data_IF_278262529422
#
_entry.id   IF_278262529422
#
_cell.length_a   1.000
_cell.length_b   1.000
_cell.length_c   1.000
_cell.angle_alpha   90.00
_cell.angle_beta   90.00
_cell.angle_gamma   90.00
#
_symmetry.space_group_name_H-M   'P 1'
#
loop_
_entity.id
_entity.type
_entity.pdbx_description
1 polymer ?
#
# COMPACT_ATOMS: atom_id res chain seq x y z
N UNK A 1 21.29 26.58 8.61
CA UNK A 1 21.37 26.47 7.30
C UNK A 1 20.78 24.69 7.44
N UNK A 2 19.85 24.80 6.37
CA UNK A 2 19.13 23.75 6.24
C UNK A 2 19.58 22.18 5.38
N UNK A 3 20.09 21.39 6.37
CA UNK A 3 20.63 19.94 5.42
C UNK A 3 19.93 19.02 5.85
N UNK A 4 19.23 18.47 4.68
CA UNK A 4 18.55 17.61 4.38
C UNK A 4 19.26 16.55 3.83
N UNK A 5 19.01 15.27 4.57
CA UNK A 5 19.94 14.06 4.38
C UNK A 5 18.56 12.58 3.89
N UNK A 6 18.87 12.17 2.94
CA UNK A 6 18.32 11.11 2.35
C UNK A 6 19.01 9.45 2.10
N UNK A 7 18.46 8.70 2.58
CA UNK A 7 19.11 7.28 2.36
C UNK A 7 18.28 6.31 1.88
N UNK A 8 18.87 5.62 1.51
CA UNK A 8 18.07 4.03 0.91
C UNK A 8 18.96 2.85 0.27
N UNK A 9 17.88 1.70 0.10
CA UNK A 9 18.29 0.51 -0.44
C UNK A 9 20.40 0.26 0.25
N UNK A 10 19.94 0.39 1.96
CA UNK A 10 20.80 -0.15 2.96
C UNK A 10 20.44 -1.69 3.12
N UNK A 11 19.64 -2.02 3.04
CA UNK A 11 18.99 -3.26 3.55
C UNK A 11 18.70 -4.45 2.46
N UNK A 12 18.22 -5.82 3.60
CA UNK A 12 18.78 -6.72 2.81
C UNK A 12 17.55 -7.63 3.28
N UNK A 13 17.21 -8.63 2.55
CA UNK A 13 16.11 -9.94 2.93
C UNK A 13 17.03 -10.73 4.39
N UNK A 14 18.59 -10.16 4.37
CA UNK A 14 19.56 -11.30 4.98
C UNK A 14 19.35 -10.85 6.29
N UNK A 15 19.68 -9.07 6.56
CA UNK A 15 19.38 -8.49 8.12
C UNK A 15 19.26 -7.29 7.20
N UNK A 16 19.96 -6.06 8.34
CA UNK A 16 19.48 -5.05 8.21
C UNK A 16 18.19 -4.05 7.95
N UNK A 17 17.96 -3.08 8.17
CA UNK A 17 17.07 -1.91 7.73
C UNK A 17 17.46 -0.76 7.49
N UNK A 18 17.04 0.05 6.30
CA UNK A 18 17.23 1.33 5.82
C UNK A 18 16.66 2.42 7.37
N UNK A 19 15.92 1.84 8.27
CA UNK A 19 15.03 2.46 8.95
C UNK A 19 15.84 2.37 10.46
N UNK A 20 16.78 1.50 10.62
CA UNK A 20 18.05 1.49 11.49
C UNK A 20 19.00 2.10 11.72
N UNK A 21 19.45 1.98 10.39
CA UNK A 21 20.24 2.98 10.42
C UNK A 21 19.86 4.57 9.94
N UNK A 22 18.95 4.80 9.64
CA UNK A 22 18.08 6.17 9.74
C UNK A 22 17.73 6.74 11.18
N UNK A 23 17.46 5.89 11.95
CA UNK A 23 17.15 6.22 13.63
C UNK A 23 18.97 6.40 14.24
N UNK A 24 19.74 5.72 14.28
CA UNK A 24 21.35 5.67 14.41
C UNK A 24 21.43 7.12 13.65
N UNK A 25 21.44 7.80 12.75
CA UNK A 25 22.04 8.97 12.42
C UNK A 25 21.02 10.28 12.95
N UNK A 26 19.61 9.99 13.36
CA UNK A 26 18.45 10.71 13.70
C UNK A 26 19.32 11.13 15.45
N UNK A 27 19.42 10.06 16.01
CA UNK A 27 19.76 10.06 17.35
C UNK A 27 21.31 11.06 17.66
N UNK A 28 22.06 10.81 16.45
CA UNK A 28 23.51 11.08 16.79
C UNK A 28 23.97 12.31 16.14
N UNK A 29 23.18 12.73 15.11
CA UNK A 29 23.12 14.22 14.73
C UNK A 29 22.60 15.32 15.65
N UNK A 30 20.73 14.73 16.07
CA UNK A 30 20.35 15.23 17.31
C UNK A 30 21.39 15.92 18.52
N UNK A 31 22.42 15.23 18.96
CA UNK A 31 23.45 15.78 19.90
C UNK A 31 24.61 16.83 19.26
N UNK A 32 24.57 17.33 17.94
CA UNK A 32 25.46 17.88 17.30
C UNK A 32 24.56 19.39 16.35
N UNK A 33 23.60 19.07 16.37
CA UNK A 33 22.37 19.82 15.59
C UNK A 33 20.96 19.47 15.84
N UNK A 34 20.12 21.07 15.54
CA UNK A 34 18.75 20.76 15.93
C UNK A 34 17.81 20.46 14.38
N UNK A 35 17.33 18.94 14.81
CA UNK A 35 16.22 18.52 14.07
C UNK A 35 14.78 19.55 14.19
N UNK A 36 14.86 19.94 12.67
CA UNK A 36 13.68 20.63 12.47
C UNK A 36 12.07 19.87 12.41
N UNK A 37 12.42 18.67 12.70
CA UNK A 37 11.27 17.38 12.76
C UNK A 37 11.60 15.84 13.26
N UNK A 38 10.51 15.30 13.56
CA UNK A 38 10.69 13.99 13.32
C UNK A 38 11.24 13.32 11.83
N UNK A 39 12.32 12.51 11.98
CA UNK A 39 12.86 11.44 10.52
C UNK A 39 11.87 11.43 9.76
N UNK A 40 12.22 11.29 8.83
CA UNK A 40 10.67 10.54 7.63
C UNK A 40 10.76 9.59 7.16
N UNK A 41 9.97 8.51 6.85
CA UNK A 41 9.97 7.41 6.17
C UNK A 41 9.28 7.79 5.33
N UNK A 42 9.53 7.71 3.65
CA UNK A 42 8.64 7.38 2.32
C UNK A 42 8.68 6.21 2.05
N UNK A 43 7.56 5.99 1.82
CA UNK A 43 7.20 4.64 0.75
C UNK A 43 6.98 4.97 -0.58
N UNK A 44 7.93 4.77 -1.40
CA UNK A 44 7.64 4.43 -2.58
C UNK A 44 7.19 3.74 -3.41
N UNK A 45 6.92 4.02 -4.59
CA UNK A 45 5.96 2.97 -5.85
C UNK A 45 6.37 1.49 -5.35
N UNK A 46 5.00 1.15 -4.84
CA UNK A 46 4.81 -0.14 -4.28
C UNK A 46 4.77 -1.13 -5.86
N UNK A 47 4.71 -1.04 -6.47
CA UNK A 47 5.10 -2.04 -7.43
C UNK A 47 6.10 -2.23 -8.22
N UNK A 48 7.26 -1.76 -8.22
CA UNK A 48 8.66 -1.59 -8.47
C UNK A 48 8.70 -2.98 -8.11
N UNK A 49 9.55 -4.17 -8.90
CA UNK A 49 10.32 -5.32 -8.82
C UNK A 49 11.25 -5.25 -7.54
N UNK A 50 12.18 -4.40 -8.05
CA UNK A 50 14.01 -3.95 -7.55
C UNK A 50 13.42 -2.92 -5.74
N UNK A 51 12.88 -4.48 -4.94
CA UNK A 51 13.20 -3.66 -3.72
C UNK A 51 13.15 -4.50 -2.37
N UNK A 52 13.46 -4.31 -1.32
CA UNK A 52 13.61 -4.72 -0.44
C UNK A 52 11.74 -4.61 0.31
N UNK A 53 11.52 -4.71 1.35
CA UNK A 53 10.21 -5.00 2.20
C UNK A 53 9.88 -3.67 2.03
N UNK A 54 8.06 -3.48 1.29
CA UNK A 54 7.94 -2.35 1.18
C UNK A 54 8.48 -1.25 0.69
N UNK A 55 9.81 -0.94 -0.02
CA UNK A 55 10.37 -0.06 -0.96
C UNK A 55 10.28 1.59 -0.09
N UNK A 56 10.74 1.77 0.77
CA UNK A 56 11.12 2.84 1.89
C UNK A 56 12.25 3.27 2.05
N UNK A 57 12.63 4.77 1.95
CA UNK A 57 13.58 5.43 1.92
C UNK A 57 13.49 6.15 3.36
N UNK A 58 14.20 6.48 3.73
CA UNK A 58 14.45 7.49 5.09
C UNK A 58 15.05 9.06 4.63
N UNK A 59 14.56 10.15 5.02
CA UNK A 59 15.16 10.95 5.24
C UNK A 59 15.08 12.18 6.68
N UNK A 60 15.76 12.97 7.01
CA UNK A 60 15.82 13.67 7.67
C UNK A 60 16.10 15.27 7.72
N UNK A 61 16.36 16.16 8.40
CA UNK A 61 16.32 17.74 8.11
C UNK A 61 16.95 18.19 9.66
N UNK A 62 18.07 18.68 9.46
CA UNK A 62 18.43 19.82 10.55
C UNK A 62 18.86 20.83 10.36
N UNK A 63 18.88 21.85 11.00
CA UNK A 63 19.33 23.53 10.86
C UNK A 63 20.93 23.13 11.69
N UNK A 64 21.92 23.40 10.82
CA UNK A 64 22.85 22.97 10.79
C UNK A 64 23.95 23.93 10.61
N UNK A 65 24.79 24.61 11.31
CA UNK A 65 26.35 25.69 11.63
C UNK A 65 27.36 24.65 9.94
N UNK A 66 27.40 25.67 8.91
CA UNK A 66 28.09 25.08 8.01
C UNK A 66 29.21 24.09 8.52
N UNK A 67 29.81 24.45 9.51
CA UNK A 67 31.77 23.96 9.85
C UNK A 67 30.77 22.67 10.64
N UNK A 68 29.97 22.36 10.50
CA UNK A 68 29.55 20.90 11.21
C UNK A 68 29.38 19.92 9.91
N UNK A 69 28.91 20.58 8.56
CA UNK A 69 28.17 19.85 7.74
C UNK A 69 29.25 18.82 6.84
N UNK A 70 30.89 19.02 6.90
CA UNK A 70 31.19 18.18 6.08
C UNK A 70 31.42 16.95 7.50
N UNK A 71 31.49 17.26 9.04
CA UNK A 71 31.93 16.08 9.96
C UNK A 71 30.22 15.12 9.60
N UNK A 72 29.02 15.64 9.26
CA UNK A 72 28.29 15.36 9.58
C UNK A 72 27.74 13.88 8.12
N UNK A 73 28.45 14.42 6.89
CA UNK A 73 28.45 14.12 5.62
C UNK A 73 29.21 12.85 5.66
N UNK A 74 30.75 12.70 6.25
CA UNK A 74 31.29 12.00 6.54
C UNK A 74 30.95 10.96 7.66
N UNK A 75 30.02 11.19 8.23
CA UNK A 75 29.78 10.15 9.94
C UNK A 75 28.64 9.47 8.82
N UNK A 76 27.43 10.13 7.92
CA UNK A 76 26.57 9.01 7.14
C UNK A 76 27.09 8.35 6.42
N UNK A 77 28.89 8.83 5.22
CA UNK A 77 28.81 7.90 4.66
C UNK A 77 29.87 6.74 5.43
N UNK A 78 30.31 6.70 6.59
CA UNK A 78 31.11 6.23 7.16
C UNK A 78 30.07 4.88 7.68
N UNK A 79 28.85 5.53 8.50
CA UNK A 79 27.98 4.40 9.07
C UNK A 79 26.99 3.52 7.88
N UNK A 80 26.53 4.37 6.59
CA UNK A 80 26.25 3.70 5.53
C UNK A 80 27.17 2.40 4.90
N UNK A 81 28.74 2.79 4.98
CA UNK A 81 29.21 1.88 4.71
C UNK A 81 29.71 0.72 5.60
N UNK A 82 29.94 0.89 6.84
CA UNK A 82 29.41 -0.42 7.97
C UNK A 82 28.42 -1.38 8.26
N UNK A 83 27.34 -0.38 7.93
CA UNK A 83 26.12 -1.04 8.12
C UNK A 83 25.84 -1.55 6.75
N UNK A 84 25.60 -1.50 5.60
CA UNK A 84 25.02 -1.78 4.36
C UNK A 84 25.33 -3.26 4.12
N UNK A 85 24.48 -4.10 3.71
CA UNK A 85 24.44 -5.26 3.39
C UNK A 85 25.25 -5.46 1.77
N UNK A 86 26.52 -4.89 1.87
CA UNK A 86 27.00 -4.81 0.43
C UNK A 86 27.62 -6.70 -0.49
N UNK A 87 26.99 -7.54 0.39
CA UNK A 87 27.44 -9.03 0.14
C UNK A 87 25.65 -9.36 -0.89
N UNK A 88 24.94 -8.61 -0.74
CA UNK A 88 23.66 -8.86 -1.45
C UNK A 88 23.54 -8.41 -2.46
N UNK A 89 23.38 -9.20 -3.56
CA UNK A 89 23.39 -8.24 -5.24
C UNK A 89 22.44 -7.22 -5.53
N UNK A 90 21.26 -7.32 -4.63
CA UNK A 90 20.00 -6.08 -4.83
C UNK A 90 20.37 -4.91 -3.51
N UNK A 91 21.37 -5.49 -3.25
CA UNK A 91 21.27 -3.97 -1.97
C UNK A 91 22.80 -2.98 -2.54
N UNK A 92 22.01 -2.01 -3.47
CA UNK A 92 22.87 -0.80 -3.80
C UNK A 92 22.59 0.57 -3.16
N UNK A 93 23.17 1.34 -1.94
CA UNK A 93 22.90 2.18 -1.38
C UNK A 93 22.93 3.45 -1.87
N UNK A 94 22.06 4.37 -1.52
CA UNK A 94 22.29 5.74 -2.41
C UNK A 94 22.06 6.74 -0.70
N UNK A 95 22.57 7.48 -1.09
CA UNK A 95 23.02 8.61 0.17
C UNK A 95 22.81 10.12 -0.89
N UNK A 96 21.36 11.20 -0.45
CA UNK A 96 21.45 12.25 -0.76
C UNK A 96 21.93 13.23 0.42
N UNK A 97 22.43 14.56 0.14
CA UNK A 97 22.79 15.52 1.22
C UNK A 97 22.21 16.88 -0.34
N UNK A 98 20.96 17.16 0.66
CA UNK A 98 20.61 18.60 -0.29
C UNK A 98 20.79 19.95 0.89
N UNK A 99 21.18 20.88 0.68
CA UNK A 99 21.23 22.66 1.52
C UNK A 99 20.24 23.03 0.88
N UNK A 100 19.11 24.20 2.14
CA UNK A 100 18.64 25.20 1.67
C UNK A 100 16.83 24.54 1.88
N UNK A 101 16.28 25.32 1.12
CA UNK A 101 14.92 25.12 0.66
C UNK A 101 14.61 24.16 -0.72
N UNK A 102 14.03 23.11 -0.23
CA UNK A 102 13.32 21.95 -1.40
C UNK A 102 13.28 22.81 -2.90
N UNK A 103 13.24 22.73 -4.49
CA UNK A 103 12.74 23.22 -5.10
C UNK A 103 11.66 22.19 -5.57
N UNK A 104 10.45 22.86 -6.03
CA UNK A 104 9.84 22.30 -6.16
C UNK A 104 9.35 21.09 -7.62
N UNK A 105 10.93 21.29 -8.73
CA UNK A 105 11.86 20.43 -9.29
C UNK A 105 11.95 18.99 -8.53
N UNK A 106 12.28 18.88 -7.26
CA UNK A 106 12.81 18.05 -6.69
C UNK A 106 11.33 17.69 -5.84
N UNK A 107 10.35 18.20 -5.63
CA UNK A 107 9.54 17.58 -5.42
C UNK A 107 8.33 16.88 -6.45
N UNK A 108 8.18 17.28 -7.34
CA UNK A 108 7.55 16.67 -8.74
C UNK A 108 8.66 15.16 -9.10
N UNK A 109 9.70 15.15 -8.84
CA UNK A 109 10.80 13.90 -8.91
C UNK A 109 10.17 13.03 -8.06
N UNK A 110 9.74 13.24 -6.48
CA UNK A 110 9.90 12.32 -5.40
C UNK A 110 8.66 11.85 -5.22
N UNK A 111 7.44 12.96 -6.11
CA UNK A 111 6.17 12.24 -6.83
C UNK A 111 6.11 11.20 -7.76
N UNK A 112 6.85 11.77 -8.39
CA UNK A 112 6.74 10.72 -9.93
C UNK A 112 7.41 9.29 -9.04
N UNK A 113 8.36 9.32 -8.71
CA UNK A 113 8.87 7.99 -7.90
C UNK A 113 7.80 7.89 -7.20
N UNK A 114 7.19 7.94 -6.57
CA UNK A 114 6.27 7.47 -5.83
C UNK A 114 4.75 6.66 -6.85
N UNK A 115 4.27 7.72 -8.42
CA UNK A 115 3.32 7.30 -8.72
C UNK A 115 3.65 6.10 -9.79
N UNK A 116 4.90 6.31 -10.39
CA UNK A 116 5.68 5.81 -11.73
C UNK A 116 7.25 5.17 -11.37
N UNK A 117 7.41 4.50 -12.84
CA UNK A 117 9.14 4.21 -12.39
C UNK A 117 10.10 5.16 -13.39
N UNK A 118 10.60 5.32 -12.29
CA UNK A 118 11.92 6.55 -12.62
C UNK A 118 13.51 5.77 -12.76
N UNK A 119 14.06 6.42 -13.34
CA UNK A 119 15.79 5.45 -13.75
C UNK A 119 16.62 6.08 -12.76
N UNK A 120 17.67 5.54 -12.60
CA UNK A 120 18.79 5.73 -11.87
C UNK A 120 19.32 6.92 -12.74
N UNK A 121 19.43 7.27 -14.18
CA UNK A 121 19.70 8.37 -15.22
C UNK A 121 18.97 9.82 -14.61
N UNK A 122 17.89 9.37 -14.66
CA UNK A 122 16.70 10.70 -13.95
C UNK A 122 16.92 11.31 -12.86
N UNK A 123 17.29 10.23 -11.92
CA UNK A 123 17.76 10.73 -10.64
C UNK A 123 18.96 11.78 -10.40
N UNK A 124 20.02 11.15 -11.34
CA UNK A 124 21.38 11.73 -11.01
C UNK A 124 20.92 12.85 -12.18
N UNK A 125 20.40 12.81 -13.10
CA UNK A 125 20.19 14.21 -13.80
C UNK A 125 19.33 15.58 -13.09
N UNK A 126 18.44 14.92 -12.19
CA UNK A 126 17.44 16.04 -11.16
C UNK A 126 18.40 16.55 -10.31
N UNK A 127 19.21 15.41 -9.41
CA UNK A 127 20.28 15.77 -8.29
C UNK A 127 21.16 17.10 -9.30
N UNK A 128 21.88 16.50 -10.30
CA UNK A 128 22.79 17.72 -10.60
C UNK A 128 22.20 18.79 -10.81
N UNK A 129 20.98 19.13 -11.75
CA UNK A 129 20.03 20.34 -11.93
C UNK A 129 19.73 21.60 -10.83
N UNK A 130 18.97 20.44 -9.31
CA UNK A 130 19.18 20.93 -8.18
C UNK A 130 20.21 21.52 -7.31
N UNK A 131 21.31 20.87 -7.52
CA UNK A 131 22.68 20.94 -6.82
C UNK A 131 22.49 20.46 -5.39
N UNK A 132 22.13 18.77 -5.44
CA UNK A 132 21.82 17.93 -4.78
C UNK A 132 23.16 17.18 -4.69
N UNK A 133 23.75 16.69 -3.34
CA UNK A 133 25.40 16.15 -3.96
C UNK A 133 24.66 14.89 -3.17
N UNK A 134 25.33 13.52 -4.15
CA UNK A 134 24.63 12.25 -4.02
C UNK A 134 25.82 11.30 -3.78
N UNK A 135 25.62 10.36 -3.19
CA UNK A 135 26.85 8.96 -3.18
C UNK A 135 25.92 8.03 -3.80
N UNK A 136 26.83 7.22 -4.27
CA UNK A 136 26.52 5.60 -4.66
C UNK A 136 27.44 5.04 -4.51
N UNK A 137 26.53 3.78 -3.70
CA UNK A 137 27.46 2.29 -3.53
C UNK A 137 27.28 1.60 -4.21
N UNK A 138 27.87 0.59 -4.84
CA UNK A 138 27.69 -0.10 -6.29
C UNK A 138 26.98 0.79 -7.61
N UNK A 139 25.64 0.25 -8.03
CA UNK A 139 25.16 0.77 -9.33
C UNK A 139 24.14 2.16 -8.70
N UNK A 140 24.01 2.32 -7.40
CA UNK A 140 23.41 3.45 -6.24
C UNK A 140 22.34 3.50 -6.37
N UNK A 141 21.25 2.82 -6.62
CA UNK A 141 19.83 2.46 -7.37
C UNK A 141 19.44 3.25 -6.28
N UNK A 142 19.52 3.12 -4.57
CA UNK A 142 19.46 4.17 -3.50
C UNK A 142 18.83 5.78 -3.96
N UNK A 143 19.83 6.18 -4.38
CA UNK A 143 19.63 6.86 -4.83
C UNK A 143 18.68 7.79 -5.47
N UNK A 144 17.72 7.08 -6.12
CA UNK A 144 16.42 7.37 -6.61
C UNK A 144 16.01 7.34 -5.31
N UNK A 145 15.17 6.69 -4.17
CA UNK A 145 14.95 6.68 -2.95
C UNK A 145 15.19 7.69 -2.32
N UNK A 146 16.50 7.64 -2.03
CA UNK A 146 16.88 8.98 -1.12
C UNK A 146 16.23 10.51 -1.30
N UNK A 147 16.63 10.50 -3.09
CA UNK A 147 16.21 11.90 -3.20
C UNK A 147 14.72 12.23 -3.36
N UNK A 148 13.80 11.05 -3.51
CA UNK A 148 12.65 11.48 -3.36
C UNK A 148 12.26 11.54 -2.01
N UNK A 149 12.61 11.01 -1.20
CA UNK A 149 12.55 10.93 0.35
C UNK A 149 13.00 12.18 1.34
N UNK A 150 13.82 13.29 0.61
CA UNK A 150 14.18 14.50 0.74
C UNK A 150 13.44 15.03 0.67
N UNK A 151 12.58 15.37 -0.50
CA UNK A 151 11.49 16.43 -1.41
C UNK A 151 10.38 15.95 -1.36
N UNK A 152 9.97 15.05 -0.85
CA UNK A 152 8.47 14.42 -0.44
C UNK A 152 7.44 15.69 0.54
N UNK A 153 6.93 16.26 -0.49
CA UNK A 153 5.74 16.66 0.51
C UNK A 153 5.04 16.51 1.49
N UNK A 154 5.24 16.55 2.54
CA UNK A 154 4.83 15.56 3.80
C UNK A 154 3.30 16.25 3.70
N UNK A 155 2.46 17.16 3.00
CA UNK A 155 1.11 17.77 3.59
C UNK A 155 -0.02 16.77 4.45
N UNK A 156 0.22 15.47 3.62
CA UNK A 156 -0.38 14.21 4.87
C UNK A 156 0.45 13.62 5.01
N UNK A 157 0.26 12.79 6.18
CA UNK A 157 1.09 12.24 6.87
C UNK A 157 0.44 11.30 7.75
N UNK A 158 1.02 10.11 8.51
CA UNK A 158 0.63 9.32 9.56
C UNK A 158 2.06 8.96 10.28
N UNK A 159 1.76 8.58 11.72
CA UNK A 159 3.29 8.10 12.24
C UNK A 159 3.08 6.68 12.42
N UNK A 160 4.78 6.39 11.98
CA UNK A 160 4.70 5.66 12.88
C UNK A 160 6.27 5.02 13.46
N UNK A 161 6.19 4.44 14.72
CA UNK A 161 6.66 3.78 15.77
C UNK A 161 7.19 2.79 15.29
N UNK A 162 8.41 2.72 14.99
CA UNK A 162 9.60 1.56 14.99
C UNK A 162 10.61 1.15 16.18
N UNK A 163 10.16 -0.25 17.17
CA UNK A 163 10.66 -0.71 17.86
C UNK A 163 11.95 -1.48 17.50
N UNK A 164 13.35 -1.61 17.89
CA UNK A 164 14.22 -1.93 17.22
C UNK A 164 14.30 -3.28 18.54
N UNK A 165 15.42 -4.12 18.13
CA UNK A 165 16.04 -5.12 18.90
C UNK A 165 17.34 -5.33 19.32
N UNK A 166 18.00 -5.62 20.11
CA UNK A 166 18.67 -5.96 20.65
C UNK A 166 19.79 -6.95 19.43
N UNK A 167 20.97 -6.78 19.51
CA UNK A 167 21.44 -7.39 18.12
C UNK A 167 21.78 -8.66 18.15
N UNK A 168 21.70 -9.05 19.51
CA UNK A 168 21.44 -10.92 19.90
C UNK A 168 20.05 -11.69 20.15
N UNK A 169 19.19 -10.77 19.77
CA UNK A 169 17.83 -11.35 19.09
C UNK A 169 18.09 -11.30 17.93
N UNK A 170 18.05 -10.83 17.12
CA UNK A 170 18.27 -10.60 15.32
C UNK A 170 18.25 -12.23 15.19
N UNK A 171 17.27 -11.83 13.80
CA UNK A 171 17.11 -13.29 13.25
C UNK A 171 16.23 -14.66 14.04
N UNK A 172 16.34 -14.43 15.61
CA UNK A 172 15.52 -15.42 16.50
C UNK A 172 14.07 -14.76 16.19
N UNK A 173 12.94 -15.48 16.50
CA UNK A 173 11.70 -15.25 16.45
C UNK A 173 11.63 -13.97 17.64
N UNK A 174 10.40 -13.20 17.24
CA UNK A 174 9.90 -11.90 17.76
C UNK A 174 9.04 -12.15 19.37
N UNK A 175 9.85 -11.65 20.21
CA UNK A 175 8.92 -12.35 21.70
C UNK A 175 7.95 -10.94 21.91
N UNK A 176 6.98 -10.79 21.21
CA UNK A 176 5.53 -10.02 21.60
C UNK A 176 4.37 -10.41 22.14
N UNK A 177 3.63 -10.23 23.04
CA UNK A 177 2.35 -10.78 23.85
C UNK A 177 1.31 -10.76 22.73
N UNK A 178 1.09 -11.66 22.08
CA UNK A 178 -0.10 -11.19 21.13
C UNK A 178 -1.29 -10.72 21.68
N UNK A 179 -2.14 -10.96 22.99
CA UNK A 179 -3.17 -10.55 23.23
C UNK A 179 -3.07 -8.79 24.12
N UNK A 180 -1.64 -8.58 24.48
CA UNK A 180 -1.48 -7.52 24.71
C UNK A 180 -1.82 -6.33 23.64
N UNK A 181 -1.42 -6.74 22.20
CA UNK A 181 -1.42 -6.06 21.15
C UNK A 181 -2.65 -6.24 20.43
N UNK A 182 -3.88 -6.85 20.95
CA UNK A 182 -4.90 -7.36 20.42
C UNK A 182 -5.96 -6.18 21.76
N UNK A 183 -5.58 -6.03 22.65
CA UNK A 183 -6.06 -5.04 23.64
C UNK A 183 -5.80 -3.60 23.45
N UNK A 184 -4.63 -3.22 23.08
CA UNK A 184 -3.62 -1.86 23.14
C UNK A 184 -4.18 -1.63 21.85
N UNK A 185 -4.83 -2.37 20.14
CA UNK A 185 -5.28 -2.29 19.07
C UNK A 185 -6.89 -1.50 19.30
N UNK A 186 -7.41 -2.56 20.29
CA UNK A 186 -8.96 -2.37 20.56
C UNK A 186 -8.85 -0.86 21.33
N UNK A 187 -8.48 -0.94 22.44
CA UNK A 187 -8.15 0.90 22.86
C UNK A 187 -7.75 1.75 22.21
N UNK A 188 -6.76 1.76 21.42
CA UNK A 188 -6.70 2.95 20.70
C UNK A 188 -6.84 3.18 19.42
N UNK A 189 -8.13 2.12 18.70
CA UNK A 189 -8.30 2.15 17.34
C UNK A 189 -9.67 3.49 17.19
N UNK A 190 -9.62 3.99 16.25
CA UNK A 190 -8.86 3.96 14.98
C UNK A 190 -7.52 5.14 15.21
N UNK A 191 -7.36 5.32 16.12
CA UNK A 191 -6.06 6.61 16.39
C UNK A 191 -5.00 5.85 15.43
N UNK A 192 -4.74 4.69 16.22
CA UNK A 192 -3.55 3.08 16.08
C UNK A 192 -4.95 2.46 15.00
N UNK A 193 -4.10 1.39 14.26
CA UNK A 193 -5.10 0.82 13.33
C UNK A 193 -3.74 -0.27 12.84
N UNK A 194 -4.31 -0.75 11.89
CA UNK A 194 -3.69 -2.31 11.56
C UNK A 194 -2.54 -3.19 12.24
N UNK A 195 -3.01 -2.59 13.53
CA UNK A 195 -2.08 -3.35 14.37
C UNK A 195 -2.40 -4.93 14.56
N UNK A 196 -3.65 -5.26 14.30
CA UNK A 196 -4.06 -6.78 13.83
C UNK A 196 -5.08 -6.70 13.07
N UNK A 197 -5.00 -8.68 12.33
CA UNK A 197 -6.72 -8.59 11.82
C UNK A 197 -7.33 -9.14 12.77
N UNK A 198 -8.33 -8.77 12.78
CA UNK A 198 -9.31 -9.30 14.13
C UNK A 198 -10.56 -10.10 13.67
N UNK A 199 -9.93 -10.66 12.63
CA UNK A 199 -10.84 -11.95 11.81
C UNK A 199 -9.70 -13.31 11.78
N UNK A 200 -8.41 -13.39 11.22
CA UNK A 200 -7.52 -13.77 11.32
C UNK A 200 -7.10 -14.11 13.02
N UNK A 201 -7.42 -12.97 13.75
CA UNK A 201 -6.51 -13.20 14.90
C UNK A 201 -5.00 -13.58 15.01
N UNK A 202 -4.28 -12.48 13.23
CA UNK A 202 -3.09 -12.34 13.39
C UNK A 202 -2.47 -10.82 13.85
N UNK A 203 -1.75 -10.96 14.45
CA UNK A 203 -0.53 -9.65 15.32
C UNK A 203 0.17 -8.64 13.29
N UNK A 204 -0.10 -7.70 13.06
CA UNK A 204 0.54 -6.90 11.86
C UNK A 204 1.43 -6.31 11.93
N UNK A 205 1.73 -5.99 13.11
CA UNK A 205 2.82 -5.09 13.82
C UNK A 205 4.52 -5.97 13.55
N UNK A 206 4.25 -7.04 13.81
CA UNK A 206 5.76 -7.68 13.72
C UNK A 206 5.70 -7.99 12.97
N UNK A 207 7.25 -7.53 11.97
CA UNK A 207 7.74 -7.98 11.04
C UNK A 207 7.98 -9.68 10.83
N UNK A 208 7.92 -10.38 9.64
CA UNK A 208 8.51 -11.63 9.46
C UNK A 208 9.76 -11.59 8.75
N UNK A 209 11.20 -11.94 9.78
CA UNK A 209 12.68 -11.84 9.20
C UNK A 209 13.93 -11.87 10.47
N UNK A 210 14.57 -11.64 9.62
CA UNK A 210 15.91 -11.09 10.02
C UNK A 210 16.02 -9.75 10.43
N UNK A 211 15.14 -9.27 9.97
CA UNK A 211 15.54 -7.75 10.26
C UNK A 211 15.77 -7.06 11.77
N UNK A 212 16.19 -6.21 12.12
CA UNK A 212 16.18 -5.47 13.20
C UNK A 212 15.00 -5.13 13.97
N UNK A 213 13.77 -4.73 13.31
CA UNK A 213 12.33 -4.30 13.56
C UNK A 213 11.77 -5.30 14.46
N UNK A 214 11.81 -5.07 15.83
CA UNK A 214 10.60 -5.57 16.28
C UNK A 214 9.20 -5.63 16.66
N UNK A 215 8.73 -4.13 16.38
CA UNK A 215 7.21 -4.17 16.12
C UNK A 215 6.72 -2.25 15.40
N UNK A 216 6.13 -2.35 14.40
CA UNK A 216 6.25 -1.26 13.71
C UNK A 216 4.57 -0.69 14.21
N UNK A 217 4.03 0.29 15.10
CA UNK A 217 3.08 0.63 15.04
C UNK A 217 2.81 1.93 14.57
N UNK A 218 1.69 2.14 13.90
CA UNK A 218 0.94 2.84 12.80
C UNK A 218 -0.46 3.91 13.47
N UNK A 219 -0.39 4.96 13.41
CA UNK A 219 -1.33 5.87 13.96
C UNK A 219 -1.58 7.49 13.14
N UNK A 220 -2.80 7.87 13.04
CA UNK A 220 -2.59 9.41 12.86
C UNK A 220 -2.59 10.24 14.25
N UNK A 221 -2.15 9.60 15.36
CA UNK A 221 -1.88 11.03 16.31
C UNK A 221 -0.79 10.42 16.72
N UNK A 222 0.22 10.86 17.47
CA UNK A 222 1.36 10.75 17.75
C UNK A 222 1.35 10.58 19.38
N UNK A 223 0.79 10.81 20.41
CA UNK A 223 0.15 10.37 21.47
C UNK A 223 -0.18 9.26 21.79
N UNK A 224 -1.20 8.65 20.87
CA UNK A 224 -1.74 7.25 21.14
C UNK A 224 -0.91 6.31 20.51
N UNK A 225 0.23 6.89 19.79
CA UNK A 225 0.81 5.87 18.84
C UNK A 225 1.98 5.52 19.98
N UNK A 226 2.33 6.38 20.99
CA UNK A 226 3.37 6.11 22.28
C UNK A 226 2.53 5.46 23.23
N UNK A 227 1.55 6.02 23.93
CA UNK A 227 0.63 5.14 24.59
C UNK A 227 0.40 3.58 24.24
N UNK A 228 0.09 3.36 22.74
CA UNK A 228 0.00 2.19 21.92
C UNK A 228 1.33 1.33 22.75
N UNK A 229 2.42 1.86 22.07
CA UNK A 229 3.77 1.39 22.24
C UNK A 229 4.27 0.77 24.06
N UNK A 230 3.46 1.46 24.78
CA UNK A 230 3.47 1.77 26.00
C UNK A 230 2.77 0.40 26.87
N UNK A 231 1.87 -0.21 26.04
CA UNK A 231 0.51 -1.07 26.14
C UNK A 231 1.02 -2.37 25.64
N UNK A 232 2.02 -2.67 24.63
CA UNK A 232 2.26 -3.73 24.05
C UNK A 232 2.98 -4.15 25.02
N UNK A 233 3.17 -5.97 25.34
CA UNK A 233 3.83 -6.33 26.60
C UNK A 233 5.09 -7.12 25.51
N UNK A 234 6.06 -6.80 25.91
CA UNK A 234 7.31 -7.15 24.96
C UNK A 234 8.27 -8.02 25.86
N UNK A 235 8.32 -9.19 25.60
CA UNK A 235 9.18 -10.64 26.20
C UNK A 235 10.71 -10.57 25.45
N UNK A 236 11.29 -9.45 25.04
CA UNK A 236 12.40 -9.32 24.69
C UNK A 236 12.89 -7.67 24.97
N UNK A 237 13.81 -7.62 25.29
CA UNK A 237 14.16 -6.02 25.18
C UNK A 237 14.24 -5.45 24.07
N UNK A 238 14.00 -4.01 24.33
CA UNK A 238 13.43 -2.81 23.03
C UNK A 238 14.76 -2.33 23.53
N UNK A 239 15.91 -2.21 22.49
CA UNK A 239 17.01 -1.62 22.44
C UNK A 239 16.89 -0.17 22.52
N UNK A 240 15.80 0.42 21.53
CA UNK A 240 15.74 1.82 21.12
C UNK A 240 14.22 1.73 20.55
N UNK A 241 13.59 2.88 20.21
CA UNK A 241 12.33 3.02 19.61
C UNK A 241 12.66 4.72 18.43
N UNK A 242 12.05 4.77 17.07
CA UNK A 242 11.96 5.70 16.56
C UNK A 242 11.04 6.34 16.13
N UNK A 243 9.92 7.60 16.30
CA UNK A 243 8.84 7.92 15.84
C UNK A 243 8.95 8.47 14.39
N UNK A 244 8.61 7.98 13.33
CA UNK A 244 8.68 8.57 12.26
C UNK A 244 7.16 9.42 11.64
N UNK A 245 7.59 10.10 11.06
CA UNK A 245 6.34 11.07 10.00
C UNK A 245 6.73 10.51 9.03
N UNK A 246 5.79 9.23 8.15
CA UNK A 246 5.48 9.10 6.83
C UNK A 246 3.93 9.07 5.84
N UNK A 247 4.15 8.96 4.64
CA UNK A 247 3.17 9.15 3.80
C UNK A 247 2.38 7.70 3.89
N UNK A 248 2.51 6.93 4.70
CA UNK A 248 2.22 5.79 4.72
C UNK A 248 0.89 6.17 4.73
N UNK A 249 -0.10 5.08 4.52
CA UNK A 249 -1.79 5.56 4.40
C UNK A 249 -2.31 6.43 4.08
N UNK A 250 -1.84 7.29 3.20
CA UNK A 250 -2.49 8.71 2.46
C UNK A 250 -2.92 8.25 1.00
N UNK A 251 -3.01 6.92 0.20
CA UNK A 251 -3.18 7.26 -1.03
C UNK A 251 -2.60 7.87 -1.94
N UNK A 252 -1.23 8.30 -1.79
CA UNK A 252 -0.97 9.12 -2.58
C UNK A 252 0.52 8.87 -3.34
N UNK A 253 -0.02 7.27 -3.87
CA UNK A 253 0.51 6.69 -4.99
C UNK A 253 -0.72 6.55 -6.01
N UNK A 254 -2.08 6.71 -5.72
CA UNK A 254 -3.43 6.76 -6.23
C UNK A 254 -3.01 7.79 -7.11
N UNK A 255 -3.24 7.09 -8.54
CA UNK A 255 -3.59 8.43 -9.56
C UNK A 255 -4.59 8.75 -10.26
N UNK A 256 -5.76 9.13 -10.74
CA UNK A 256 -6.79 8.95 -11.90
C UNK A 256 -6.17 9.21 -13.47
N UNK A 257 -6.58 8.02 -14.17
CA UNK A 257 -5.68 7.94 -15.49
C UNK A 257 -6.92 6.83 -16.31
N UNK A 258 -7.06 7.01 -17.25
CA UNK A 258 -7.63 6.04 -18.72
C UNK A 258 -7.03 4.98 -18.90
N UNK A 259 -8.02 3.69 -19.08
CA UNK A 259 -8.02 2.66 -19.11
C UNK A 259 -6.37 2.42 -19.89
N UNK A 260 -6.38 2.97 -21.06
CA UNK A 260 -5.82 2.99 -22.30
C UNK A 260 -4.26 3.41 -22.16
N UNK A 261 -3.79 4.52 -20.79
CA UNK A 261 -2.99 5.02 -20.58
C UNK A 261 -2.28 4.29 -19.67
N UNK A 262 -2.46 2.97 -19.09
CA UNK A 262 -1.67 2.40 -18.16
C UNK A 262 -0.67 1.94 -18.14
N UNK A 263 0.40 2.26 -17.62
CA UNK A 263 1.73 1.55 -17.94
C UNK A 263 2.20 0.70 -16.21
N UNK A 264 2.67 -0.17 -16.88
CA UNK A 264 3.48 -1.29 -15.97
C UNK A 264 4.20 -0.23 -14.71
N UNK A 265 4.09 -0.69 -13.70
CA UNK A 265 3.96 -0.30 -12.69
C UNK A 265 3.23 1.13 -11.83
N UNK A 266 2.00 1.48 -12.76
CA UNK A 266 1.36 2.36 -12.39
C UNK A 266 0.43 2.32 -10.80
N UNK A 267 0.71 3.32 -9.90
CA UNK A 267 -0.57 3.24 -9.16
C UNK A 267 -1.76 4.22 -9.85
N UNK A 268 -3.28 3.57 -10.39
CA UNK A 268 -3.93 3.86 -10.64
C UNK A 268 -5.13 3.78 -9.55
N UNK A 269 -6.69 5.01 -10.12
CA UNK A 269 -7.57 4.63 -10.10
C UNK A 269 -8.32 5.10 -11.47
N UNK A 270 -9.28 4.21 -12.40
CA UNK A 270 -9.79 4.09 -13.32
C UNK A 270 -11.19 3.49 -13.03
N UNK A 271 -12.03 4.41 -13.83
CA UNK A 271 -13.65 4.58 -13.69
C UNK A 271 -13.94 3.42 -15.17
N UNK A 272 -14.50 2.43 -15.55
CA UNK A 272 -14.89 1.44 -16.55
C UNK A 272 -16.11 0.95 -16.45
N UNK A 273 -16.51 0.43 -17.08
CA UNK A 273 -17.87 -1.11 -16.61
C UNK A 273 -17.09 -2.38 -16.89
N UNK A 274 -17.55 -3.38 -16.31
CA UNK A 274 -17.22 -4.63 -16.20
C UNK A 274 -17.50 -5.39 -18.12
N UNK A 275 -16.13 -5.53 -18.55
CA UNK A 275 -16.46 -5.94 -19.90
C UNK A 275 -17.10 -7.52 -20.08
N UNK A 276 -16.63 -8.65 -19.05
CA UNK A 276 -17.14 -9.66 -19.15
C UNK A 276 -17.15 -10.36 -17.43
N UNK A 277 -17.70 -11.54 -17.78
CA UNK A 277 -18.04 -12.44 -16.32
C UNK A 277 -16.31 -12.27 -15.83
N UNK A 278 -16.51 -12.19 -14.37
CA UNK A 278 -15.22 -13.00 -13.86
C UNK A 278 -14.92 -14.69 -14.37
N UNK A 279 -13.75 -14.87 -14.08
CA UNK A 279 -13.14 -15.89 -13.96
C UNK A 279 -12.07 -16.24 -12.56
N UNK A 280 -11.52 -17.48 -12.30
CA UNK A 280 -10.55 -17.84 -11.67
C UNK A 280 -9.93 -18.59 -11.89
N UNK A 281 -8.01 -18.37 -11.61
CA UNK A 281 -7.44 -19.39 -11.55
C UNK A 281 -6.45 -19.38 -10.24
N UNK A 282 -6.23 -20.97 -9.74
CA UNK A 282 -6.04 -20.73 -8.55
C UNK A 282 -6.99 -20.59 -7.56
N UNK A 283 -6.68 -19.63 -6.45
CA UNK A 283 -7.42 -18.76 -6.15
C UNK A 283 -7.65 -17.57 -5.78
N UNK A 284 -7.23 -17.20 -7.14
CA UNK A 284 -7.54 -15.38 -8.20
C UNK A 284 -8.33 -15.20 -8.68
N UNK A 285 -9.45 -13.90 -8.40
CA UNK A 285 -10.42 -13.74 -9.02
C UNK A 285 -9.74 -12.77 -10.18
N UNK A 286 -9.95 -12.70 -11.40
CA UNK A 286 -10.02 -11.81 -12.30
C UNK A 286 -11.15 -11.63 -12.95
N UNK A 287 -11.16 -10.19 -13.80
CA UNK A 287 -12.42 -9.78 -14.72
C UNK A 287 -11.51 -8.64 -15.67
N UNK A 288 -12.08 -8.20 -16.97
CA UNK A 288 -12.03 -7.25 -17.23
C UNK A 288 -12.57 -6.46 -17.18
N UNK A 289 -11.75 -4.75 -16.99
CA UNK A 289 -12.84 -3.35 -17.16
C UNK A 289 -12.27 -2.79 -18.41
N UNK A 290 -13.16 -2.21 -19.05
CA UNK A 290 -13.33 -1.30 -20.18
C UNK A 290 -13.59 -0.12 -20.08
N UNK A 291 -13.40 0.97 -20.81
CA UNK A 291 -13.64 2.14 -21.01
C UNK A 291 -13.34 2.80 -22.33
N UNK A 292 -13.77 3.98 -22.72
CA UNK A 292 -13.75 4.45 -24.37
C UNK A 292 -12.22 4.04 -24.50
N UNK A 293 -11.31 4.14 -23.75
CA UNK A 293 -9.63 4.25 -24.65
C UNK A 293 -9.41 3.15 -24.52
N UNK A 294 -9.44 2.09 -23.78
CA UNK A 294 -9.18 0.56 -24.09
C UNK A 294 -9.36 0.01 -22.99
N UNK A 295 -9.01 -1.69 -22.82
CA UNK A 295 -9.27 -2.72 -21.79
C UNK A 295 -8.33 -2.99 -21.22
N UNK A 296 -8.35 -3.38 -19.93
CA UNK A 296 -7.46 -3.98 -18.61
C UNK A 296 -7.97 -5.19 -18.04
N UNK A 297 -7.19 -5.84 -17.57
CA UNK A 297 -7.59 -7.40 -16.76
C UNK A 297 -7.37 -6.68 -15.09
N UNK A 298 -8.17 -7.33 -14.34
CA UNK A 298 -8.06 -6.66 -12.97
C UNK A 298 -8.41 -7.62 -12.07
N UNK A 299 -7.71 -7.70 -11.23
CA UNK A 299 -7.28 -8.91 -10.45
C UNK A 299 -7.43 -8.55 -8.86
N UNK A 300 -8.32 -9.49 -8.04
CA UNK A 300 -8.31 -9.84 -6.67
C UNK A 300 -7.52 -10.94 -6.52
N UNK A 301 -6.48 -11.26 -6.19
CA UNK A 301 -5.58 -11.76 -5.11
C UNK A 301 -5.79 -12.93 -4.23
N UNK A 302 -5.23 -13.99 -3.93
CA UNK A 302 -5.95 -15.01 -3.15
C UNK A 302 -5.26 -14.05 -1.47
N UNK A 303 -4.31 -13.59 -1.64
CA UNK A 303 -3.87 -12.66 -0.08
C UNK A 303 -5.27 -11.44 0.18
N UNK A 304 -6.02 -11.17 -0.76
CA UNK A 304 -6.89 -9.88 -0.24
C UNK A 304 -8.25 -10.75 0.38
N UNK A 305 -8.27 -12.25 0.36
CA UNK A 305 -9.09 -12.71 1.27
C UNK A 305 -10.89 -12.91 1.06
N UNK A 306 -11.17 -12.30 2.04
CA UNK A 306 -12.91 -11.78 1.67
C UNK A 306 -13.02 -10.93 0.47
N UNK A 307 -12.49 -9.97 0.38
CA UNK A 307 -12.52 -8.81 -0.48
C UNK A 307 -12.90 -9.88 -1.73
N UNK A 308 -11.94 -10.79 -2.20
CA UNK A 308 -12.63 -11.53 -3.54
C UNK A 308 -14.44 -11.80 -3.46
N UNK A 309 -15.04 -11.91 -2.43
CA UNK A 309 -16.61 -12.24 -2.32
C UNK A 309 -17.16 -11.16 -3.43
N UNK A 310 -17.23 -9.99 -2.96
CA UNK A 310 -17.35 -8.95 -3.60
C UNK A 310 -16.89 -8.35 -4.81
N UNK A 311 -15.65 -8.75 -5.49
CA UNK A 311 -15.71 -8.42 -6.60
C UNK A 311 -16.30 -9.61 -7.14
N UNK A 312 -16.41 -10.84 -6.76
CA UNK A 312 -17.49 -12.48 -7.08
C UNK A 312 -18.87 -11.97 -7.87
N UNK A 313 -19.24 -10.65 -7.24
CA UNK A 313 -20.81 -10.43 -6.81
C UNK A 313 -21.12 -8.77 -8.55
N UNK A 314 -19.80 -8.69 -9.01
CA UNK A 314 -19.93 -8.02 -9.56
C UNK A 314 -20.57 -8.86 -11.05
N UNK A 315 -21.51 -7.77 -11.88
CA UNK A 315 -21.44 -8.53 -13.67
C UNK A 315 -21.40 -7.85 -14.47
N UNK A 316 -21.11 -8.78 -15.89
CA UNK A 316 -21.02 -7.67 -17.08
C UNK A 316 -21.84 -6.46 -17.04
N UNK A 317 -21.48 -5.07 -17.60
CA UNK A 317 -22.37 -4.12 -17.78
C UNK A 317 -22.57 -3.62 -16.29
N UNK A 318 -21.69 -3.57 -15.26
CA UNK A 318 -21.71 -2.79 -13.94
C UNK A 318 -20.48 -1.77 -14.17
N UNK A 319 -20.96 -0.34 -13.84
CA UNK A 319 -19.49 0.34 -13.89
C UNK A 319 -19.29 0.78 -12.74
N UNK A 320 -17.74 0.93 -12.40
CA UNK A 320 -17.01 0.86 -11.25
C UNK A 320 -16.06 1.69 -11.09
N UNK A 321 -15.70 2.49 -10.11
CA UNK A 321 -13.81 3.10 -9.85
C UNK A 321 -13.00 1.60 -9.60
N UNK A 322 -12.12 1.20 -10.08
CA UNK A 322 -10.91 0.54 -9.44
C UNK A 322 -10.01 1.28 -9.38
N UNK A 323 -9.34 0.98 -8.23
CA UNK A 323 -8.12 1.68 -7.39
C UNK A 323 -6.91 0.06 -7.02
N UNK A 324 -6.14 0.73 -7.61
CA UNK A 324 -4.65 -0.22 -7.24
C UNK A 324 -3.68 -0.10 -8.22
N UNK A 325 -2.43 -1.00 -7.95
CA UNK A 325 -1.15 -0.85 -8.75
C UNK A 325 -1.05 -1.94 -10.20
N UNK A 326 -0.52 -1.19 -10.97
CA UNK A 326 -0.34 -1.93 -12.25
C UNK A 326 0.88 -3.13 -12.65
N UNK A 327 0.33 -4.70 -12.27
CA UNK A 327 1.85 -5.11 -12.83
C UNK A 327 1.19 -6.33 -13.85
N UNK A 328 2.66 -6.81 -14.63
CA UNK A 328 2.49 -7.84 -15.41
C UNK A 328 1.94 -9.10 -14.73
N UNK A 329 1.15 -9.85 -15.09
CA UNK A 329 1.02 -11.29 -14.66
C UNK A 329 1.20 -12.16 -16.14
N UNK A 330 2.16 -13.01 -16.41
CA UNK A 330 1.87 -14.07 -17.39
C UNK A 330 1.54 -13.02 -18.88
N UNK A 331 2.74 -12.22 -18.46
CA UNK A 331 2.56 -11.18 -20.12
C UNK A 331 1.64 -10.56 -20.68
N UNK A 332 0.09 -10.22 -19.28
CA UNK A 332 -0.78 -9.57 -19.55
C UNK A 332 -0.60 -8.42 -18.31
N UNK A 333 -1.12 -7.21 -18.79
CA UNK A 333 -1.14 -6.01 -17.87
C UNK A 333 -2.38 -6.45 -17.13
N UNK A 334 -2.33 -6.13 -15.78
CA UNK A 334 -2.93 -6.56 -14.88
C UNK A 334 -3.13 -4.89 -13.25
N UNK A 335 -4.43 -4.36 -13.29
CA UNK A 335 -4.88 -4.16 -11.87
C UNK A 335 -5.20 -4.80 -10.82
N UNK A 336 -3.82 -4.40 -10.38
CA UNK A 336 -4.12 -5.10 -8.77
C UNK A 336 -4.72 -4.48 -8.12
N UNK A 337 -6.30 -4.75 -7.58
CA UNK A 337 -7.29 -4.50 -6.80
C UNK A 337 -6.32 -4.06 -5.19
N UNK A 338 -6.65 -2.77 -4.62
CA UNK A 338 -6.88 -2.83 -3.36
C UNK A 338 -7.93 -1.80 -2.76
N UNK A 339 -9.01 -1.41 -3.43
CA UNK A 339 -10.35 -0.60 -3.45
C UNK A 339 -11.02 -0.63 -4.54
N UNK A 340 -12.35 -0.74 -4.33
CA UNK A 340 -13.13 -0.65 -5.64
C UNK A 340 -14.37 0.01 -5.01
N UNK A 341 -15.18 0.94 -6.24
CA UNK A 341 -16.38 1.65 -5.62
C UNK A 341 -17.44 0.95 -6.77
N UNK A 342 -18.63 0.38 -6.54
CA UNK A 342 -19.67 0.51 -7.56
C UNK A 342 -20.27 1.60 -8.00
N UNK A 343 -20.19 1.94 -8.84
CA UNK A 343 -20.41 3.27 -9.60
C UNK A 343 -22.36 3.45 -9.72
N UNK A 344 -22.49 2.32 -10.90
CA UNK A 344 -23.48 1.64 -11.23
C UNK A 344 -23.63 0.32 -11.72
N UNK A 345 -24.99 -0.44 -11.32
CA UNK A 345 -24.93 -1.97 -11.16
C UNK A 345 -26.22 -2.04 -12.16
N UNK A 346 -25.71 -2.88 -13.25
CA UNK A 346 -26.87 -3.89 -13.74
C UNK A 346 -28.14 -4.50 -13.10
N UNK A 347 -29.13 -4.14 -13.52
CA UNK A 347 -30.09 -5.25 -13.06
C UNK A 347 -29.87 -6.84 -12.90
N UNK A 348 -29.78 -7.34 -12.06
CA UNK A 348 -29.40 -8.91 -12.09
C UNK A 348 -31.01 -9.83 -12.48
N UNK A 349 -30.66 -10.52 -13.49
CA UNK A 349 -32.08 -11.07 -13.71
C UNK A 349 -32.14 -12.54 -13.98
N UNK A 350 -33.02 -12.94 -12.92
CA UNK A 350 -32.91 -14.44 -12.94
C UNK A 350 -34.58 -15.25 -13.37
N UNK A 351 -34.32 -16.43 -14.30
CA UNK A 351 -35.09 -16.95 -15.19
C UNK A 351 -36.42 -17.55 -13.76
N UNK A 352 -37.88 -17.19 -13.27
CA UNK A 352 -38.03 -18.75 -12.98
C UNK A 352 -39.32 -19.25 -13.58
N UNK A 353 -40.05 -20.24 -13.30
CA UNK A 353 -40.55 -21.01 -13.49
C UNK A 353 -42.06 -20.58 -13.61
N UNK A 354 -43.11 -20.44 -14.18
CA UNK A 354 -44.26 -19.98 -13.91
C UNK A 354 -45.22 -21.11 -13.10
N UNK A 355 -45.89 -20.86 -12.21
CA UNK A 355 -46.96 -21.65 -11.98
C UNK A 355 -47.83 -22.18 -12.53
N UNK A 356 -48.28 -23.20 -12.08
CA UNK A 356 -49.23 -23.96 -13.06
C UNK A 356 -50.41 -23.21 -13.00
N UNK A 357 -50.78 -23.15 -14.35
CA UNK A 357 -51.51 -22.00 -14.48
C UNK A 357 -53.13 -22.58 -14.39
N UNK A 358 -53.05 -24.26 -14.78
CA UNK A 358 -54.40 -25.12 -13.88
C UNK A 358 -54.73 -25.54 -12.29
N UNK A 359 -53.48 -25.41 -11.81
CA UNK A 359 -53.35 -25.91 -10.49
C UNK A 359 -52.82 -24.78 -9.37
N UNK A 360 -51.93 -23.60 -10.23
CA UNK A 360 -51.27 -23.16 -9.04
C UNK A 360 -49.97 -24.13 -8.30
N UNK A 361 -49.78 -25.31 -8.90
CA UNK A 361 -48.65 -26.33 -8.33
C UNK A 361 -47.33 -25.82 -9.08
N UNK A 362 -46.37 -26.18 -8.50
CA UNK A 362 -44.58 -26.24 -8.94
C UNK A 362 -44.75 -26.79 -10.23
N UNK A 363 -43.78 -25.97 -11.09
CA UNK A 363 -43.12 -26.81 -12.40
C UNK A 363 -42.07 -27.18 -12.07
N UNK A 364 -41.54 -28.42 -12.98
CA UNK A 364 -40.53 -29.15 -13.37
C UNK A 364 -40.21 -29.26 -14.72
N UNK A 365 -38.95 -28.67 -15.14
CA UNK A 365 -38.36 -28.85 -16.23
C UNK A 365 -37.96 -30.36 -16.95
N UNK A 366 -38.53 -30.93 -18.44
CA UNK A 366 -38.27 -31.67 -19.21
C UNK A 366 -37.88 -31.81 -20.25
N UNK A 367 -36.24 -31.02 -20.21
CA UNK A 367 -36.14 -30.43 -21.58
C UNK A 367 -36.68 -29.75 -21.96
N UNK A 368 -37.49 -29.27 -22.83
CA UNK A 368 -38.13 -28.96 -24.01
C UNK A 368 -39.60 -28.02 -23.18
N UNK A 369 -39.73 -28.63 -22.50
CA UNK A 369 -41.16 -28.51 -21.76
C UNK A 369 -41.13 -28.24 -20.37
N UNK A 370 -42.31 -27.66 -19.37
CA UNK A 370 -42.55 -27.52 -18.34
C UNK A 370 -43.56 -28.77 -18.22
N UNK A 371 -42.96 -29.50 -16.67
CA UNK A 371 -44.60 -30.30 -16.74
C UNK A 371 -45.47 -29.85 -14.91
N UNK A 372 -46.21 -29.80 -14.78
CA UNK A 372 -46.96 -29.68 -13.34
C UNK A 372 -46.70 -30.97 -12.64
N UNK A 373 -46.10 -30.78 -11.04
CA UNK A 373 -46.07 -31.29 -9.99
C UNK A 373 -47.30 -32.37 -10.15
N UNK A 374 -47.85 -31.37 -9.33
CA UNK A 374 -49.23 -31.54 -8.80
C UNK A 374 -50.22 -32.74 -10.03
N UNK A 375 -50.23 -31.39 -10.85
CA UNK A 375 -51.70 -32.12 -11.93
C UNK A 375 -51.05 -32.85 -13.13
N UNK A 376 -49.72 -32.76 -13.17
CA UNK A 376 -49.29 -33.43 -14.76
C UNK A 376 -49.46 -32.59 -15.52
N UNK A 377 -50.19 -31.58 -16.01
CA UNK A 377 -49.95 -30.37 -16.99
C UNK A 377 -49.00 -30.24 -17.31
N UNK A 378 -48.73 -30.21 -19.03
CA UNK A 378 -47.27 -30.09 -19.57
C UNK A 378 -47.59 -28.22 -20.64
N UNK A 379 -46.73 -27.62 -20.44
CA UNK A 379 -46.94 -26.25 -21.54
C UNK A 379 -45.28 -26.28 -21.75
N UNK A 380 -45.04 -25.17 -22.92
CA UNK A 380 -43.87 -25.03 -23.32
C UNK A 380 -42.92 -24.26 -22.49
N UNK A 381 -41.79 -24.33 -22.17
CA UNK A 381 -40.80 -24.25 -21.63
C UNK A 381 -40.52 -22.75 -21.91
N UNK A 382 -41.64 -21.45 -20.88
CA UNK A 382 -41.57 -20.21 -20.75
C UNK A 382 -41.04 -19.45 -19.57
N UNK A 383 -39.82 -19.24 -18.94
CA UNK A 383 -39.44 -18.74 -17.76
C UNK A 383 -39.62 -17.20 -17.84
N UNK A 384 -40.07 -16.82 -16.53
CA UNK A 384 -40.67 -15.55 -16.40
C UNK A 384 -39.30 -14.68 -15.77
N UNK A 385 -38.59 -13.71 -16.39
CA UNK A 385 -37.06 -13.48 -16.16
C UNK A 385 -37.67 -12.27 -14.82
N UNK A 386 -37.70 -12.55 -13.57
CA UNK A 386 -37.67 -11.73 -12.24
C UNK A 386 -36.39 -11.31 -12.00
N UNK A 387 -36.24 -9.88 -12.06
CA UNK A 387 -35.38 -9.00 -11.28
C UNK A 387 -35.22 -9.57 -9.39
N UNK A 388 -34.03 -10.03 -9.35
CA UNK A 388 -33.36 -10.21 -8.09
C UNK A 388 -32.34 -8.83 -7.42
N UNK A 389 -32.55 -8.47 -6.07
CA UNK A 389 -31.90 -7.80 -5.33
C UNK A 389 -29.78 -8.08 -5.38
N UNK A 390 -29.81 -6.89 -6.05
CA UNK A 390 -28.34 -6.83 -6.15
C UNK A 390 -27.64 -7.47 -4.62
N UNK A 391 -26.34 -8.34 -4.39
CA UNK A 391 -25.84 -7.85 -2.89
C UNK A 391 -24.56 -7.41 -2.99
N UNK A 392 -24.63 -6.53 -3.64
CA UNK A 392 -23.71 -5.17 -3.56
C UNK A 392 -23.87 -3.79 -3.15
N UNK A 393 -23.65 -3.27 -2.65
CA UNK A 393 -24.06 -1.57 -2.32
C UNK A 393 -23.01 -0.94 -3.09
N UNK A 394 -23.95 0.13 -3.30
CA UNK A 394 -23.05 1.75 -3.65
C UNK A 394 -22.16 1.93 -2.24
N UNK A 395 -20.63 1.37 -1.97
CA UNK A 395 -19.92 1.99 -0.73
C UNK A 395 -18.47 1.41 -1.64
N UNK A 396 -17.58 1.91 -0.94
CA UNK A 396 -16.17 1.53 -0.91
C UNK A 396 -15.88 0.44 -0.46
N UNK A 397 -15.23 -0.78 -1.35
CA UNK A 397 -14.39 -2.06 -0.75
C UNK A 397 -13.31 -1.86 -0.46
N UNK A 398 -13.01 -2.09 -0.02
CA UNK A 398 -11.22 -1.85 0.66
C UNK A 398 -10.52 -3.58 1.09
N UNK A 399 -9.39 -4.07 0.34
CA UNK A 399 -8.74 -5.38 1.06
C UNK A 399 -8.35 -5.25 2.66
N UNK A 400 -8.53 -6.59 3.55
CA UNK A 400 -8.56 -6.66 4.61
C UNK A 400 -6.89 -5.96 5.08
N UNK A 401 -6.71 -5.58 6.65
CA UNK A 401 -5.66 -5.12 6.99
C UNK A 401 -4.73 -6.00 6.38
N UNK A 402 -4.22 -7.16 6.52
CA UNK A 402 -3.54 -8.28 6.40
C UNK A 402 -2.63 -8.62 4.95
N UNK A 403 -3.64 -7.62 4.29
CA UNK A 403 -3.36 -7.68 2.87
C UNK A 403 -3.51 -6.09 2.08
N UNK A 404 -3.13 -5.06 3.08
CA UNK A 404 -3.51 -3.56 2.92
C UNK A 404 -2.17 -3.19 2.80
N UNK A 405 -1.59 -2.52 1.40
CA UNK A 405 -0.12 -1.68 1.20
C UNK A 405 -0.23 -0.94 2.19
N UNK A 406 1.24 -0.53 2.55
CA UNK A 406 2.11 0.41 3.23
C UNK A 406 1.23 1.97 3.25
N UNK A 407 0.94 2.42 1.08
CA UNK A 407 0.76 3.47 1.36
C UNK A 407 -1.73 3.14 0.93
N UNK A 408 -1.72 2.15 1.05
CA UNK A 408 -3.00 2.18 0.96
C UNK A 408 -4.10 2.66 2.34
N UNK A 409 -4.72 3.90 2.02
CA UNK A 409 -5.17 4.75 3.64
C UNK A 409 -6.86 3.60 3.69
N UNK A 410 -6.52 3.28 4.62
CA UNK A 410 -7.58 2.62 5.73
C UNK A 410 -9.57 3.25 5.79
N UNK A 411 -10.29 2.90 5.15
CA UNK A 411 -11.81 3.70 5.36
C UNK A 411 -11.89 3.75 6.52
N UNK A 412 -11.52 3.56 7.28
CA UNK A 412 -11.75 3.50 9.24
C UNK A 412 -11.24 5.02 9.19
N UNK A 413 -10.15 5.59 8.29
CA UNK A 413 -9.48 6.65 8.61
C UNK A 413 -10.12 8.02 7.87
N UNK A 414 -10.36 8.84 8.58
CA UNK A 414 -10.67 10.58 8.35
C UNK A 414 -10.28 10.37 6.72
N UNK A 415 -11.31 10.78 5.94
CA UNK A 415 -10.60 10.85 4.10
C UNK A 415 -10.18 9.77 3.06
N UNK A 416 -10.26 8.38 4.07
CA UNK A 416 -10.03 7.01 3.52
C UNK A 416 -10.97 6.71 2.11
N UNK A 417 -12.14 7.89 1.89
CA UNK A 417 -12.58 7.82 1.05
C UNK A 417 -12.21 8.80 -0.78
N UNK A 418 -11.39 9.76 -0.14
CA UNK A 418 -11.71 10.82 -0.65
C UNK A 418 -10.91 10.55 -1.91
N UNK A 419 -9.90 9.74 -2.32
CA UNK A 419 -9.62 9.44 -3.37
C UNK A 419 -10.43 8.70 -4.38
N UNK A 420 -11.23 8.28 -4.45
CA UNK A 420 -12.60 7.23 -4.89
C UNK A 420 -13.55 8.55 -5.22
N UNK A 421 -13.95 9.54 -4.36
CA UNK A 421 -14.75 10.74 -4.43
C UNK A 421 -14.12 11.55 -5.38
N UNK A 422 -12.74 12.03 -5.30
CA UNK A 422 -12.52 12.31 -6.58
C UNK A 422 -12.64 12.31 -7.49
N UNK A 423 -12.45 10.71 -8.08
CA UNK A 423 -12.98 10.21 -8.80
C UNK A 423 -14.49 9.94 -9.47
N UNK A 424 -15.04 10.29 -8.77
CA UNK A 424 -16.62 10.98 -8.81
C UNK A 424 -17.04 11.75 -9.19
N UNK A 425 -15.96 12.63 -8.95
CA UNK A 425 -16.33 14.51 -9.16
C UNK A 425 -17.09 15.00 -8.42
N UNK A 426 -16.94 13.99 -6.87
CA UNK A 426 -17.95 15.11 -5.42
C UNK A 426 -17.12 15.77 -4.88
N UNK A 427 -16.02 15.65 -4.97
CA UNK A 427 -14.83 16.45 -4.46
C UNK A 427 -14.04 17.31 -5.59
N UNK A 428 -13.61 18.76 -5.25
CA UNK A 428 -13.07 19.48 -5.97
C UNK A 428 -11.78 19.60 -5.84
#
# INVERSE_FOLDING_TARGET
>A
MRLHIGIDDTDSPNGMCTTYLGALLYREFSRLAEPIDLPRLIRLNPNIPYKTRGNGAVAMTFEVDEKVIPEIKDTVLFYVNQLSDFTHENTNPGVVFFEGDIPEELSEFSLRALREHVTIEEAERVAREVGAEYFKFKVGRGIIGALAAVAYPLERFTYELLAYREPDNWGTPRRVDGESVFLADSWSYPFTYDNVDPYKRSVLITPHGKDPVLVGIRGIDRGKVLQTFERVEFGEPVAFHQLYKTNQNTDDHLTPKKIGELKLYDSAIVRGRVAGPYWERGRHVFFELEDETGRIRVAAFEPTKKFRNYVRKLLPGDEIIAAGGVKEHEGVLTLNLEKFYPVKLVPRIEYQKPKCPKCGGTMKSKGDYLKCKRCGHKMPKKLIPVEVPRELERKIYEVPPDARKHLSRPLVLPGGEEKILEALGILK
#
